data_IF_211786917892
#
_entry.id   IF_211786917892
#
_cell.length_a   1.000
_cell.length_b   1.000
_cell.length_c   1.000
_cell.angle_alpha   90.00
_cell.angle_beta   90.00
_cell.angle_gamma   90.00
#
_symmetry.space_group_name_H-M   'P 1'
#
loop_
_entity.id
_entity.type
_entity.pdbx_description
1 polymer ?
#
# COMPACT_ATOMS: atom_id res chain seq x y z
N UNK A 1 8.16 8.11 -40.15
CA UNK A 1 7.84 6.65 -39.63
C UNK A 1 6.74 6.99 -38.53
N UNK A 2 5.43 6.04 -38.92
CA UNK A 2 4.43 6.22 -38.22
C UNK A 2 4.15 5.21 -36.93
N UNK A 3 3.98 6.30 -35.93
CA UNK A 3 4.29 5.95 -34.33
C UNK A 3 2.84 4.93 -34.24
N UNK A 4 1.51 4.12 -34.60
CA UNK A 4 0.19 3.63 -34.51
C UNK A 4 0.28 2.11 -34.83
N UNK A 5 1.67 1.41 -34.73
CA UNK A 5 1.72 0.11 -34.30
C UNK A 5 2.02 -0.69 -33.49
N UNK A 6 2.04 -0.39 -32.69
CA UNK A 6 2.64 -1.27 -31.35
C UNK A 6 1.08 -2.52 -30.91
N UNK A 7 1.87 -3.71 -31.46
CA UNK A 7 0.91 -4.88 -31.04
C UNK A 7 0.97 -4.95 -29.44
N UNK A 8 0.32 -5.49 -29.00
CA UNK A 8 0.28 -5.87 -27.58
C UNK A 8 1.47 -7.17 -27.03
N UNK A 9 2.07 -8.23 -28.21
CA UNK A 9 2.83 -9.32 -28.12
C UNK A 9 4.27 -8.67 -28.09
N UNK A 10 4.94 -7.55 -27.99
CA UNK A 10 6.33 -7.11 -27.72
C UNK A 10 6.93 -7.41 -26.47
N UNK A 11 5.94 -7.09 -25.80
CA UNK A 11 5.67 -7.09 -24.46
C UNK A 11 6.53 -8.20 -23.77
N UNK A 12 5.47 -9.49 -24.17
CA UNK A 12 5.89 -10.91 -23.60
C UNK A 12 6.85 -11.83 -24.58
N UNK A 13 7.45 -11.25 -25.42
CA UNK A 13 9.00 -11.23 -26.07
C UNK A 13 10.06 -11.39 -25.33
N UNK A 14 9.86 -10.07 -24.47
CA UNK A 14 11.08 -9.24 -23.70
C UNK A 14 10.91 -10.08 -22.40
N UNK A 15 9.71 -10.57 -21.78
CA UNK A 15 9.47 -11.18 -20.46
C UNK A 15 10.18 -12.87 -21.05
N UNK A 16 10.23 -13.38 -22.15
CA UNK A 16 10.37 -14.95 -22.28
C UNK A 16 11.77 -15.03 -22.51
N UNK A 17 12.69 -14.37 -22.39
CA UNK A 17 14.05 -14.42 -22.67
C UNK A 17 14.84 -14.26 -21.22
N UNK A 18 14.02 -13.96 -19.84
CA UNK A 18 14.15 -14.85 -18.61
C UNK A 18 13.66 -16.28 -18.37
N UNK A 19 14.54 -17.53 -18.80
CA UNK A 19 14.85 -18.55 -18.74
C UNK A 19 15.03 -18.67 -16.95
N UNK A 20 13.41 -19.63 -16.60
CA UNK A 20 12.44 -19.97 -16.04
C UNK A 20 12.39 -22.04 -15.99
N UNK A 21 13.06 -22.89 -15.52
CA UNK A 21 12.36 -24.11 -15.78
C UNK A 21 11.41 -24.27 -15.94
N UNK A 22 10.98 -25.38 -16.86
CA UNK A 22 9.44 -26.15 -16.68
C UNK A 22 9.52 -27.54 -16.39
N UNK A 23 8.74 -27.88 -15.35
CA UNK A 23 8.27 -29.29 -14.80
C UNK A 23 8.03 -29.51 -13.62
N UNK A 24 6.57 -30.03 -13.32
CA UNK A 24 5.64 -31.03 -14.45
C UNK A 24 4.24 -30.74 -13.51
N UNK A 25 3.28 -31.27 -14.22
CA UNK A 25 2.02 -30.87 -13.90
C UNK A 25 1.76 -32.52 -12.64
N UNK A 26 1.39 -32.49 -11.64
CA UNK A 26 -0.03 -32.74 -10.75
C UNK A 26 0.25 -32.82 -9.46
N UNK A 27 -0.54 -31.83 -8.76
CA UNK A 27 -1.74 -32.89 -7.94
C UNK A 27 -2.57 -31.73 -7.28
N UNK A 28 -3.67 -31.93 -6.75
CA UNK A 28 -5.07 -31.40 -7.03
C UNK A 28 -4.34 -30.25 -5.19
N UNK A 29 -4.35 -29.03 -5.40
CA UNK A 29 -3.71 -28.10 -4.10
C UNK A 29 -4.33 -27.92 -3.01
N UNK A 30 -5.93 -28.06 -3.17
CA UNK A 30 -6.62 -27.82 -2.00
C UNK A 30 -6.51 -28.13 -0.76
N UNK A 31 -5.40 -29.30 -0.34
CA UNK A 31 -5.08 -30.09 0.77
C UNK A 31 -3.76 -29.59 1.20
N UNK A 32 -2.45 -29.15 0.21
CA UNK A 32 -1.58 -29.34 0.75
C UNK A 32 -1.18 -27.81 0.68
N UNK A 33 -1.73 -26.62 0.63
CA UNK A 33 -1.43 -25.25 0.60
C UNK A 33 -1.80 -25.36 2.06
N UNK A 34 -2.66 -25.52 3.02
CA UNK A 34 -2.55 -25.16 4.21
C UNK A 34 -1.57 -25.83 5.24
N UNK A 35 -0.98 -26.34 4.40
CA UNK A 35 0.66 -27.31 5.42
C UNK A 35 2.16 -26.09 5.24
N UNK A 36 1.57 -25.18 4.45
CA UNK A 36 3.16 -24.41 4.16
C UNK A 36 2.97 -23.18 5.26
N UNK A 37 4.66 -23.06 5.63
CA UNK A 37 4.97 -22.67 6.94
C UNK A 37 4.66 -21.25 6.87
N UNK A 38 4.75 -20.16 7.82
CA UNK A 38 4.72 -19.02 7.81
C UNK A 38 3.79 -18.33 8.81
N UNK A 39 2.73 -18.98 9.08
CA UNK A 39 1.45 -18.55 10.46
C UNK A 39 2.30 -19.03 11.62
N UNK A 40 2.50 -18.37 12.79
CA UNK A 40 3.19 -18.97 14.22
C UNK A 40 2.06 -19.61 14.69
N UNK A 41 0.82 -19.29 14.80
CA UNK A 41 -0.43 -19.68 15.21
C UNK A 41 -0.34 -21.20 15.50
N UNK A 42 0.33 -22.19 14.59
CA UNK A 42 0.63 -23.41 14.38
C UNK A 42 0.72 -24.07 15.43
N UNK A 43 2.84 -23.76 16.26
CA UNK A 43 2.95 -23.68 16.93
C UNK A 43 2.27 -24.21 18.48
N UNK A 44 0.97 -22.66 18.89
CA UNK A 44 0.57 -22.73 19.71
C UNK A 44 -0.99 -23.37 19.70
N UNK A 45 -1.25 -24.01 18.90
CA UNK A 45 -2.55 -24.94 18.59
C UNK A 45 -2.06 -26.14 18.77
N UNK A 46 -0.76 -26.32 18.32
CA UNK A 46 -0.26 -28.15 18.46
C UNK A 46 0.00 -27.72 20.21
N UNK A 47 0.60 -26.85 20.99
CA UNK A 47 0.90 -26.90 22.25
C UNK A 47 -0.59 -26.72 22.90
N UNK A 48 -1.64 -26.15 22.57
CA UNK A 48 -2.89 -26.45 23.04
C UNK A 48 -3.58 -27.67 23.06
N UNK A 49 -3.46 -28.31 21.42
CA UNK A 49 -4.00 -29.72 21.58
C UNK A 49 -3.59 -30.52 22.50
N UNK A 50 -2.04 -30.58 22.84
CA UNK A 50 -1.25 -31.51 23.18
C UNK A 50 -1.72 -30.96 24.78
N UNK A 51 -1.85 -30.25 25.54
CA UNK A 51 -2.46 -29.90 26.54
C UNK A 51 -3.70 -29.98 26.82
N UNK A 52 -4.54 -30.37 25.97
CA UNK A 52 -6.15 -31.17 25.89
C UNK A 52 -6.12 -32.57 26.20
N UNK A 53 -4.90 -33.03 25.06
CA UNK A 53 -4.62 -34.46 25.91
C UNK A 53 -3.85 -34.64 26.89
N UNK A 54 -3.32 -34.19 27.04
CA UNK A 54 -2.65 -34.42 28.75
C UNK A 54 -4.03 -34.26 29.51
N UNK A 55 -4.92 -32.87 30.12
CA UNK A 55 -5.74 -32.76 31.10
C UNK A 55 -6.49 -33.95 31.04
N UNK A 56 -7.41 -34.55 29.76
CA UNK A 56 -8.31 -35.41 29.44
C UNK A 56 -7.76 -36.86 29.78
N UNK A 57 -6.63 -37.41 29.54
CA UNK A 57 -5.86 -38.04 29.90
C UNK A 57 -5.73 -38.09 31.28
N UNK A 58 -5.17 -37.41 32.11
CA UNK A 58 -5.23 -37.31 33.53
C UNK A 58 -6.42 -37.38 34.25
N UNK A 59 -7.87 -36.72 33.75
CA UNK A 59 -8.68 -36.90 34.11
C UNK A 59 -9.64 -38.56 34.31
N UNK A 60 -8.95 -38.76 32.90
CA UNK A 60 -9.41 -40.37 32.28
C UNK A 60 -8.71 -40.94 32.95
N UNK A 61 -7.57 -41.41 33.73
CA UNK A 61 -6.65 -41.72 34.88
C UNK A 61 -7.86 -41.70 36.11
N UNK A 62 -7.46 -40.82 36.29
CA UNK A 62 -8.34 -40.27 37.95
C UNK A 62 -9.92 -41.08 38.04
N UNK A 63 -10.57 -40.56 36.74
CA UNK A 63 -12.04 -41.34 37.11
C UNK A 63 -12.02 -43.19 36.76
N UNK A 64 -11.10 -43.67 35.69
CA UNK A 64 -10.60 -44.98 35.45
C UNK A 64 -10.54 -45.64 36.93
N UNK A 65 -9.08 -44.57 37.81
CA UNK A 65 -9.31 -45.20 39.45
C UNK A 65 -10.29 -45.70 40.09
N UNK A 66 -11.30 -44.27 40.20
CA UNK A 66 -12.31 -44.20 41.11
C UNK A 66 -13.46 -45.26 41.37
N UNK A 67 -13.64 -45.35 39.58
CA UNK A 67 -14.72 -46.40 39.26
C UNK A 67 -13.93 -48.10 39.73
N UNK A 68 -12.27 -48.75 39.35
CA UNK A 68 -11.80 -49.75 39.75
C UNK A 68 -11.77 -49.72 41.75
N UNK A 69 -11.89 -48.35 41.97
CA UNK A 69 -11.40 -48.77 43.28
C UNK A 69 -13.26 -48.82 44.25
N UNK A 70 -14.24 -49.66 43.66
CA UNK A 70 -15.56 -49.68 44.22
C UNK A 70 -15.92 -48.68 45.06
N UNK A 71 -15.85 -47.21 44.95
CA UNK A 71 -16.57 -46.17 45.52
C UNK A 71 -17.76 -46.43 45.10
N UNK A 72 -19.32 -46.44 45.61
CA UNK A 72 -20.45 -46.31 45.62
C UNK A 72 -20.91 -44.90 44.89
N UNK A 73 -20.76 -44.67 43.44
CA UNK A 73 -21.65 -43.37 42.99
C UNK A 73 -23.00 -43.75 43.37
N UNK A 74 -23.68 -42.70 43.25
CA UNK A 74 -25.31 -42.40 43.35
C UNK A 74 -25.55 -43.22 42.03
N UNK A 75 -27.07 -43.30 42.24
CA UNK A 75 -27.45 -44.10 40.85
C UNK A 75 -27.66 -43.41 39.61
N UNK A 76 -28.18 -41.93 39.67
CA UNK A 76 -28.01 -40.91 38.68
C UNK A 76 -26.24 -41.19 37.65
N UNK A 77 -25.58 -41.66 37.89
CA UNK A 77 -24.50 -42.10 37.11
C UNK A 77 -24.80 -43.21 36.25
N UNK A 78 -24.82 -44.20 36.82
CA UNK A 78 -25.87 -45.94 35.96
C UNK A 78 -26.24 -45.02 35.11
N UNK A 79 -27.03 -44.21 34.84
CA UNK A 79 -27.80 -43.77 33.29
C UNK A 79 -26.79 -42.62 32.59
N UNK A 80 -26.13 -41.52 33.44
CA UNK A 80 -25.45 -40.58 32.60
C UNK A 80 -24.06 -41.45 32.02
N UNK A 81 -23.68 -42.23 32.71
CA UNK A 81 -22.58 -43.04 32.17
C UNK A 81 -22.82 -44.66 31.11
N UNK A 82 -24.27 -44.32 31.22
CA UNK A 82 -24.80 -45.56 29.52
C UNK A 82 -24.07 -47.29 30.29
N UNK A 83 -24.24 -47.49 31.61
CA UNK A 83 -23.88 -48.24 32.04
C UNK A 83 -24.70 -50.17 31.72
N UNK A 84 -26.13 -49.80 31.34
CA UNK A 84 -26.34 -51.14 30.52
C UNK A 84 -26.41 -51.00 29.02
N UNK A 85 -25.52 -50.24 28.54
CA UNK A 85 -24.62 -50.72 27.31
C UNK A 85 -23.19 -51.35 27.54
N UNK A 86 -22.84 -52.62 26.75
CA UNK A 86 -21.73 -53.14 26.57
C UNK A 86 -20.48 -52.50 26.15
N UNK A 87 -19.29 -52.22 27.49
CA UNK A 87 -18.07 -51.09 27.67
C UNK A 87 -17.71 -50.96 26.22
N UNK A 88 -17.06 -51.65 25.17
CA UNK A 88 -17.11 -51.31 23.87
C UNK A 88 -17.80 -50.48 22.92
N UNK A 89 -19.11 -50.78 23.33
CA UNK A 89 -20.51 -49.89 22.58
C UNK A 89 -20.57 -48.43 23.05
N UNK A 90 -20.50 -48.47 24.20
CA UNK A 90 -20.18 -46.55 25.33
C UNK A 90 -19.13 -46.33 24.35
N UNK A 91 -18.21 -47.06 24.74
CA UNK A 91 -16.71 -46.33 24.68
C UNK A 91 -16.68 -45.70 22.71
N UNK A 92 -17.32 -46.46 21.89
CA UNK A 92 -17.59 -46.14 20.22
C UNK A 92 -18.49 -44.65 20.40
N UNK A 93 -19.67 -44.74 21.47
CA UNK A 93 -20.76 -43.69 21.30
C UNK A 93 -19.97 -42.33 21.86
N UNK A 94 -19.29 -42.66 23.02
CA UNK A 94 -18.83 -40.99 23.47
C UNK A 94 -17.39 -41.00 22.42
N UNK A 95 -16.78 -41.58 22.01
CA UNK A 95 -15.74 -41.40 20.90
C UNK A 95 -16.64 -40.70 19.92
N UNK A 96 -17.56 -41.26 19.16
CA UNK A 96 -18.25 -40.79 17.98
C UNK A 96 -18.96 -39.15 18.03
N UNK A 97 -19.64 -38.95 19.42
CA UNK A 97 -20.20 -37.49 19.47
C UNK A 97 -19.15 -36.25 20.05
N UNK A 98 -18.05 -36.81 20.87
CA UNK A 98 -16.92 -35.91 21.12
C UNK A 98 -15.88 -35.56 19.76
N UNK A 99 -16.38 -36.66 18.45
CA UNK A 99 -15.35 -36.54 17.74
C UNK A 99 -16.69 -35.25 16.16
N UNK A 100 -17.64 -35.64 16.91
CA UNK A 100 -19.10 -34.98 15.89
C UNK A 100 -18.88 -33.27 16.58
N UNK A 101 -18.56 -33.38 17.89
CA UNK A 101 -18.83 -32.07 18.51
C UNK A 101 -17.42 -30.69 18.65
N UNK A 102 -16.10 -31.68 18.09
CA UNK A 102 -14.95 -31.35 17.72
C UNK A 102 -14.78 -30.30 16.37
N UNK A 103 -15.84 -31.47 15.57
CA UNK A 103 -15.59 -31.29 13.82
C UNK A 103 -16.89 -30.13 13.71
N UNK A 104 -17.60 -29.94 14.43
CA UNK A 104 -18.38 -29.01 14.56
C UNK A 104 -17.92 -28.06 15.27
N UNK A 105 -17.90 -27.86 16.07
CA UNK A 105 -16.80 -26.53 16.87
C UNK A 105 -15.71 -25.90 15.99
N UNK A 106 -14.93 -26.78 15.38
CA UNK A 106 -13.85 -26.24 14.38
C UNK A 106 -14.58 -25.69 13.36
N UNK A 107 -15.66 -25.93 12.51
CA UNK A 107 -16.43 -25.32 11.53
C UNK A 107 -17.07 -24.53 11.82
N UNK A 108 -17.51 -24.39 13.02
CA UNK A 108 -18.22 -22.84 13.35
C UNK A 108 -17.38 -22.10 14.16
N UNK A 109 -16.03 -22.32 14.80
CA UNK A 109 -14.63 -21.38 14.74
C UNK A 109 -14.24 -20.82 13.48
N UNK A 110 -14.11 -21.87 12.05
CA UNK A 110 -13.93 -21.33 10.94
C UNK A 110 -14.81 -20.08 10.14
N UNK A 111 -16.26 -20.62 10.92
CA UNK A 111 -17.21 -19.51 10.39
C UNK A 111 -17.08 -18.33 11.45
N UNK A 112 -16.83 -18.19 11.93
CA UNK A 112 -16.73 -16.83 13.32
C UNK A 112 -15.74 -16.20 13.48
N UNK A 113 -14.15 -16.60 13.08
CA UNK A 113 -13.24 -16.30 12.60
C UNK A 113 -12.89 -15.36 11.45
N UNK A 114 -13.91 -16.46 10.55
CA UNK A 114 -13.94 -16.02 8.95
C UNK A 114 -14.71 -15.09 8.53
N UNK A 115 -15.70 -15.11 9.31
CA UNK A 115 -16.91 -14.30 8.57
C UNK A 115 -17.38 -12.93 8.44
N UNK A 116 -16.58 -12.37 9.70
CA UNK A 116 -16.31 -10.65 9.61
C UNK A 116 -15.39 -10.06 8.33
N UNK A 117 -14.36 -11.03 8.22
CA UNK A 117 -13.29 -10.64 7.04
C UNK A 117 -13.54 -11.60 5.55
N UNK A 118 -15.10 -11.93 5.19
CA UNK A 118 -15.54 -12.43 3.84
C UNK A 118 -16.52 -11.97 3.55
N UNK A 119 -16.47 -10.61 2.80
CA UNK A 119 -17.26 -10.15 1.92
C UNK A 119 -16.75 -10.77 0.77
N UNK A 120 -17.47 -11.77 0.17
CA UNK A 120 -16.93 -12.27 -1.45
C UNK A 120 -15.77 -13.06 -1.40
N UNK A 121 -16.28 -14.60 -0.79
CA UNK A 121 -16.35 -15.81 -1.21
C UNK A 121 -15.52 -16.26 -2.52
N UNK A 122 -13.64 -16.25 -1.93
CA UNK A 122 -12.68 -16.89 -2.62
C UNK A 122 -11.71 -16.06 -3.30
N UNK A 123 -11.92 -14.80 -3.88
CA UNK A 123 -10.90 -13.96 -4.72
C UNK A 123 -9.71 -13.25 -3.57
N UNK A 124 -10.87 -12.37 -3.00
CA UNK A 124 -10.09 -11.64 -1.81
C UNK A 124 -9.19 -12.23 -0.72
N UNK A 125 -9.37 -13.04 -0.38
CA UNK A 125 -7.75 -13.58 0.41
C UNK A 125 -6.73 -13.96 0.04
N UNK A 126 -6.90 -15.36 -1.00
CA UNK A 126 -5.83 -15.39 -2.19
C UNK A 126 -5.19 -14.00 -2.73
N UNK A 127 -6.04 -12.93 -3.54
CA UNK A 127 -5.53 -12.03 -3.50
C UNK A 127 -4.53 -11.03 -2.50
N UNK A 128 -5.34 -10.90 -1.69
CA UNK A 128 -4.33 -10.19 -0.58
C UNK A 128 -3.62 -10.99 0.23
N UNK A 129 -3.15 -12.50 -0.12
CA UNK A 129 -2.26 -12.81 0.68
C UNK A 129 -0.96 -12.90 -0.63
N UNK A 130 -1.61 -12.92 -2.08
CA UNK A 130 -0.64 -12.84 -3.07
C UNK A 130 0.10 -11.11 -2.84
N UNK A 131 -0.71 -10.38 -2.72
CA UNK A 131 -0.38 -8.60 -2.65
C UNK A 131 0.24 -8.85 -1.48
N UNK A 132 0.65 -9.46 -0.31
CA UNK A 132 0.86 -9.37 0.64
C UNK A 132 2.34 -10.05 0.87
N UNK A 133 2.60 -11.66 0.20
CA UNK A 133 3.57 -12.59 -0.41
C UNK A 133 4.37 -11.90 -0.94
N UNK A 134 4.21 -11.27 -2.32
CA UNK A 134 4.43 -11.73 -3.69
C UNK A 134 5.16 -9.90 -3.92
N UNK A 135 3.99 -9.28 -3.77
CA UNK A 135 4.63 -7.91 -4.43
C UNK A 135 5.76 -6.84 -3.28
N UNK A 136 5.41 -7.45 -1.97
CA UNK A 136 6.69 -6.74 -0.97
C UNK A 136 7.99 -7.45 -1.17
N UNK A 137 8.38 -8.26 -2.28
CA UNK A 137 9.54 -9.49 -2.70
C UNK A 137 9.42 -8.79 -4.28
N UNK A 138 8.49 -7.63 -5.17
CA UNK A 138 8.61 -7.25 -6.33
C UNK A 138 10.12 -5.99 -6.74
N UNK A 139 10.28 -5.77 -7.75
CA UNK A 139 11.22 -4.76 -7.88
C UNK A 139 11.02 -3.39 -7.02
N UNK A 140 12.25 -2.78 -6.72
CA UNK A 140 11.85 -1.15 -6.05
C UNK A 140 12.42 -0.13 -7.02
N UNK A 141 11.21 0.11 -7.11
CA UNK A 141 11.01 1.05 -8.66
C UNK A 141 10.77 2.63 -7.71
N UNK A 142 11.46 3.79 -8.21
CA UNK A 142 11.52 4.93 -8.17
C UNK A 142 10.90 5.83 -9.10
N UNK A 143 9.95 6.54 -9.03
CA UNK A 143 8.59 7.45 -10.09
C UNK A 143 9.29 8.85 -9.38
N UNK A 144 9.60 9.76 -10.31
CA UNK A 144 10.13 10.94 -10.00
C UNK A 144 8.86 11.77 -11.26
N UNK A 145 8.15 12.64 -10.37
CA UNK A 145 6.86 13.68 -10.84
C UNK A 145 6.09 14.72 -10.39
N UNK A 146 5.03 15.18 -10.85
CA UNK A 146 4.04 15.36 -10.26
C UNK A 146 2.93 15.22 -11.11
N UNK A 147 1.81 15.86 -10.28
CA UNK A 147 0.46 15.49 -10.82
C UNK A 147 -0.49 14.47 -11.37
N UNK A 148 -1.22 14.36 -12.11
CA UNK A 148 -2.39 13.46 -12.49
C UNK A 148 -1.35 12.16 -13.21
N UNK A 149 -0.02 12.77 -13.97
CA UNK A 149 0.89 11.73 -14.87
C UNK A 149 1.30 10.72 -14.07
N UNK A 150 1.90 11.12 -12.88
CA UNK A 150 2.43 10.27 -11.86
C UNK A 150 1.82 9.61 -10.98
N UNK A 151 0.56 10.12 -10.38
CA UNK A 151 -0.11 9.11 -9.64
C UNK A 151 -1.19 8.15 -10.80
N UNK A 152 -1.11 8.75 -11.86
CA UNK A 152 -2.07 7.41 -12.91
C UNK A 152 -0.86 6.56 -13.29
N UNK A 153 0.21 6.48 -13.35
CA UNK A 153 1.22 6.05 -13.64
C UNK A 153 1.42 4.76 -12.11
N UNK A 154 1.62 5.60 -11.04
CA UNK A 154 1.53 4.51 -9.33
C UNK A 154 0.04 3.74 -9.28
N UNK A 155 -0.86 4.10 -9.86
CA UNK A 155 -1.94 3.27 -9.62
C UNK A 155 -1.71 2.03 -10.40
N UNK A 156 -1.57 1.90 -11.85
CA UNK A 156 -0.56 1.24 -12.25
C UNK A 156 0.52 0.31 -12.00
N UNK A 157 1.25 0.61 -11.45
CA UNK A 157 2.32 0.11 -11.04
C UNK A 157 2.24 -0.81 -9.73
N UNK A 158 1.11 0.02 -9.12
CA UNK A 158 0.36 -0.53 -7.37
C UNK A 158 0.51 -2.09 -7.42
N UNK A 159 -0.16 -2.41 -8.58
CA UNK A 159 -0.92 -4.05 -9.27
C UNK A 159 0.80 -4.86 -9.47
N UNK A 160 1.76 -4.55 -9.58
CA UNK A 160 3.28 -5.15 -9.94
C UNK A 160 4.43 -5.05 -8.74
N UNK A 161 4.26 -3.69 -8.29
CA UNK A 161 5.65 -3.96 -7.21
C UNK A 161 4.86 -3.44 -5.77
N UNK A 162 4.95 -4.04 -4.75
CA UNK A 162 4.84 -2.89 -3.33
C UNK A 162 6.21 -1.96 -2.90
N UNK A 163 6.60 -2.18 -3.57
CA UNK A 163 8.66 -1.25 -3.31
C UNK A 163 8.62 0.06 -4.37
N UNK A 164 7.45 0.59 -3.94
CA UNK A 164 7.21 2.01 -4.98
C UNK A 164 7.82 2.99 -3.34
N UNK A 165 8.54 4.16 -4.92
CA UNK A 165 9.03 5.52 -3.72
C UNK A 165 8.56 6.83 -4.88
N UNK A 166 7.62 7.22 -4.60
CA UNK A 166 7.20 8.46 -5.31
C UNK A 166 8.01 10.07 -4.60
N UNK A 167 8.93 10.27 -5.91
CA UNK A 167 9.58 11.45 -5.23
C UNK A 167 8.62 12.48 -6.07
N UNK A 168 8.18 13.67 -5.55
CA UNK A 168 7.40 14.93 -5.70
C UNK A 168 8.00 15.91 -5.77
N UNK A 169 7.90 17.18 -6.31
CA UNK A 169 8.11 18.41 -6.29
C UNK A 169 7.10 18.75 -5.50
N UNK A 170 7.90 19.85 -4.63
CA UNK A 170 7.51 20.70 -3.39
C UNK A 170 7.19 22.22 -4.16
N UNK A 171 7.47 22.49 -5.83
CA UNK A 171 7.15 23.75 -6.07
C UNK A 171 5.95 24.00 -6.51
N UNK A 172 4.55 23.15 -6.82
CA UNK A 172 3.24 24.36 -6.49
C UNK A 172 2.66 24.93 -5.85
N UNK A 173 2.27 25.95 -7.04
CA UNK A 173 1.19 26.87 -6.54
C UNK A 173 0.16 26.90 -6.97
N UNK A 174 -0.50 26.18 -7.37
CA UNK A 174 -1.88 26.64 -8.20
C UNK A 174 -2.98 26.32 -7.04
N UNK A 175 -4.11 27.13 -7.28
CA UNK A 175 -5.29 26.34 -6.71
C UNK A 175 -5.69 26.48 -5.46
N UNK A 176 -5.89 25.45 -4.61
CA UNK A 176 -5.78 24.99 -3.24
C UNK A 176 -4.60 25.01 -2.91
N UNK A 177 -3.36 23.99 -3.32
CA UNK A 177 -2.42 24.13 -2.43
C UNK A 177 -1.77 25.29 -2.54
N UNK A 178 -1.57 26.34 -3.74
CA UNK A 178 -0.81 27.41 -3.58
C UNK A 178 -1.86 28.38 -2.19
N UNK A 179 -2.64 28.42 -2.24
CA UNK A 179 -3.78 29.07 -1.55
C UNK A 179 -3.38 28.91 0.66
N UNK A 180 -3.37 27.46 0.68
CA UNK A 180 -2.71 26.81 1.78
C UNK A 180 -1.42 27.06 2.23
N UNK A 181 -0.67 26.63 0.77
CA UNK A 181 0.81 27.10 1.41
C UNK A 181 1.34 28.91 1.56
N UNK A 182 0.87 29.66 0.97
CA UNK A 182 0.81 31.22 1.27
C UNK A 182 0.40 31.57 2.67
N UNK A 183 -1.12 30.77 2.90
CA UNK A 183 -1.39 31.51 4.05
C UNK A 183 -0.89 30.61 5.79
N UNK A 184 -0.50 28.88 5.75
CA UNK A 184 0.22 28.49 6.32
C UNK A 184 1.57 28.28 6.27
N UNK A 185 2.43 28.88 4.92
CA UNK A 185 3.55 28.17 5.24
C UNK A 185 4.33 26.94 4.90
N UNK A 186 3.16 26.25 4.86
CA UNK A 186 3.57 24.72 4.21
C UNK A 186 3.86 24.32 2.86
N UNK A 187 4.60 22.98 2.62
CA UNK A 187 4.95 22.60 1.35
C UNK A 187 3.67 22.35 0.89
N UNK A 188 3.37 22.41 -0.69
CA UNK A 188 2.00 22.42 -1.15
C UNK A 188 1.97 21.14 -1.40
N UNK A 189 0.14 20.72 -0.48
CA UNK A 189 0.08 19.38 -0.16
C UNK A 189 -0.90 18.56 -1.70
N UNK A 190 -0.39 19.24 -2.70
CA UNK A 190 -1.98 18.90 -3.66
C UNK A 190 -0.96 18.07 -4.56
N UNK A 191 0.25 17.70 -4.86
CA UNK A 191 0.77 15.72 -5.89
C UNK A 191 0.77 15.13 -4.73
N UNK A 192 1.27 14.80 -3.47
CA UNK A 192 1.08 14.31 -2.12
C UNK A 192 -0.23 13.64 -2.12
N UNK A 193 -1.39 14.46 -1.82
CA UNK A 193 -2.71 13.99 -1.69
C UNK A 193 -2.73 13.13 -2.89
N UNK A 194 -2.35 13.45 -4.48
CA UNK A 194 -3.09 12.78 -5.56
C UNK A 194 -1.85 11.19 -5.31
N UNK A 195 -0.58 11.11 -4.85
CA UNK A 195 0.14 10.09 -4.84
C UNK A 195 -0.69 9.26 -3.91
N UNK A 196 -0.57 9.70 -2.55
CA UNK A 196 -1.44 9.22 -1.49
C UNK A 196 -2.37 8.19 -1.93
N UNK A 197 -3.62 9.18 -3.18
CA UNK A 197 -5.21 8.83 -3.68
C UNK A 197 -4.81 7.45 -4.58
N UNK A 198 -3.27 7.60 -4.80
CA UNK A 198 -3.10 6.66 -6.30
C UNK A 198 -2.93 5.53 -5.74
N UNK A 199 -2.03 5.27 -4.35
CA UNK A 199 -1.71 4.45 -3.94
C UNK A 199 -2.27 3.46 -2.47
N UNK A 200 -3.08 4.33 -1.94
CA UNK A 200 -3.86 3.98 -1.06
C UNK A 200 -4.70 2.60 -1.39
N UNK A 201 -4.90 2.16 -0.18
CA UNK A 201 -5.49 0.59 -0.41
C UNK A 201 -6.44 0.54 0.44
N UNK A 202 -7.47 1.22 0.30
CA UNK A 202 -9.05 1.94 1.53
C UNK A 202 -9.88 1.64 0.35
N UNK A 203 -11.03 1.48 1.84
CA UNK A 203 -12.46 1.57 1.19
C UNK A 203 -12.90 2.65 0.18
N UNK A 204 -13.73 2.51 -0.59
CA UNK A 204 -13.97 3.87 -1.03
C UNK A 204 -14.54 4.67 -1.15
N UNK A 205 -15.38 4.44 -0.12
CA UNK A 205 -15.59 6.23 0.76
C UNK A 205 -14.75 6.63 1.39
N UNK A 206 -13.37 6.25 1.61
CA UNK A 206 -12.16 6.90 2.21
C UNK A 206 -11.36 7.44 1.11
N UNK A 207 -11.50 7.01 -0.22
CA UNK A 207 -10.96 7.84 -1.30
C UNK A 207 -12.03 8.73 -2.05
N UNK A 208 -12.81 8.61 -1.73
CA UNK A 208 -13.90 9.83 -2.30
C UNK A 208 -13.96 10.83 -1.29
N UNK A 209 -13.58 10.79 -0.29
CA UNK A 209 -13.46 11.76 1.14
C UNK A 209 -12.58 12.67 0.77
N UNK A 210 -11.24 11.84 0.12
CA UNK A 210 -9.82 12.55 0.11
C UNK A 210 -10.05 12.99 -1.16
N UNK A 211 -10.70 12.84 -2.11
CA UNK A 211 -10.93 13.54 -3.22
C UNK A 211 -11.78 14.47 -3.34
N UNK A 212 -12.64 14.62 -2.15
CA UNK A 212 -13.77 16.19 -2.20
C UNK A 212 -12.53 17.47 -2.47
N UNK A 213 -13.55 18.04 -2.91
CA UNK A 213 -13.54 19.31 -3.41
C UNK A 213 -14.61 19.95 -2.87
N UNK A 214 -14.46 20.98 -2.11
CA UNK A 214 -15.83 21.77 -1.42
C UNK A 214 -16.19 23.10 -2.35
N UNK A 215 -17.34 23.30 -2.58
CA UNK A 215 -18.11 23.78 -3.22
C UNK A 215 -18.49 25.30 -3.31
N UNK A 216 -18.60 25.35 -2.01
CA UNK A 216 -19.48 26.54 -1.27
C UNK A 216 -18.58 26.87 -0.35
N UNK A 217 -19.10 27.82 0.47
CA UNK A 217 -18.78 28.79 1.71
C UNK A 217 -17.10 29.23 2.00
N UNK A 218 -16.68 29.63 2.77
CA UNK A 218 -15.19 29.54 3.02
C UNK A 218 -14.12 28.66 2.59
N UNK A 219 -14.79 27.66 2.59
CA UNK A 219 -14.02 26.30 2.04
C UNK A 219 -14.13 26.36 0.71
N UNK A 220 -14.79 27.02 -0.14
CA UNK A 220 -14.86 27.40 -1.38
C UNK A 220 -13.64 26.67 -2.37
N UNK A 221 -13.37 25.64 -3.09
CA UNK A 221 -12.40 25.23 -4.18
C UNK A 221 -11.28 24.62 -3.32
N UNK A 222 -11.17 24.28 -1.70
CA UNK A 222 -10.42 23.92 -0.94
C UNK A 222 -10.38 22.14 -1.36
N UNK A 223 -9.41 21.04 -1.32
CA UNK A 223 -9.79 19.77 -1.14
C UNK A 223 -9.85 19.63 0.10
N UNK A 224 -10.21 18.81 0.66
CA UNK A 224 -10.50 17.53 1.95
C UNK A 224 -9.09 17.44 2.09
N UNK A 225 -8.80 16.58 1.30
CA UNK A 225 -7.15 15.79 1.42
C UNK A 225 -5.89 16.53 1.56
N UNK A 226 -6.26 18.29 0.67
CA UNK A 226 -5.17 18.92 1.17
C UNK A 226 -5.02 19.69 2.37
N UNK A 227 -6.60 19.94 2.97
CA UNK A 227 -6.92 20.48 4.52
C UNK A 227 -5.97 19.09 5.76
N UNK A 228 -6.61 18.24 5.02
CA UNK A 228 -6.42 16.61 5.93
C UNK A 228 -4.61 16.92 6.37
N UNK A 229 -3.89 16.88 5.26
CA UNK A 229 -2.37 16.99 4.86
C UNK A 229 -1.82 18.23 5.71
N UNK A 230 -2.55 19.33 5.88
CA UNK A 230 -2.10 20.77 6.54
C UNK A 230 -2.36 20.32 7.92
N UNK A 231 -3.06 19.87 8.38
CA UNK A 231 -3.82 19.79 9.35
C UNK A 231 -2.32 18.70 10.19
N UNK A 232 -2.27 17.31 9.50
CA UNK A 232 -1.35 16.61 10.19
C UNK A 232 0.27 17.35 9.91
N UNK A 233 0.56 18.26 8.73
CA UNK A 233 1.84 18.03 8.86
C UNK A 233 1.67 19.63 10.50
N UNK A 234 0.68 20.50 10.95
CA UNK A 234 0.84 20.99 12.17
C UNK A 234 0.49 20.58 13.15
N UNK A 235 -0.09 19.26 13.13
CA UNK A 235 0.31 18.68 14.52
C UNK A 235 1.31 17.89 14.81
N UNK A 236 2.31 17.29 13.60
CA UNK A 236 3.09 16.56 13.98
C UNK A 236 4.54 17.69 13.67
N UNK A 237 4.77 18.90 13.28
CA UNK A 237 5.46 19.45 13.49
C UNK A 237 6.17 19.62 12.10
N UNK A 238 6.58 18.66 11.50
CA UNK A 238 7.68 18.12 10.36
C UNK A 238 6.43 17.33 9.24
N UNK A 239 7.00 18.05 7.74
CA UNK A 239 5.66 17.81 6.51
C UNK A 239 6.24 16.21 6.05
N UNK A 240 7.19 15.75 6.47
CA UNK A 240 7.73 14.13 6.16
C UNK A 240 6.90 13.48 7.00
N UNK A 241 6.91 13.45 7.95
CA UNK A 241 6.69 12.84 9.22
C UNK A 241 4.92 12.84 8.48
N UNK A 242 3.94 13.93 8.62
CA UNK A 242 2.71 14.59 8.18
C UNK A 242 2.49 13.66 6.82
N UNK A 243 3.22 13.43 5.40
CA UNK A 243 2.59 12.45 4.55
C UNK A 243 3.29 11.11 5.08
N UNK A 244 3.62 10.27 5.89
CA UNK A 244 4.23 9.47 6.21
C UNK A 244 2.83 8.79 7.30
N UNK A 245 2.29 9.70 8.08
CA UNK A 245 1.52 9.28 8.73
C UNK A 245 0.21 9.27 8.24
N UNK A 246 0.27 10.57 7.16
CA UNK A 246 -1.16 10.25 6.17
C UNK A 246 -1.61 9.07 5.30
N UNK A 247 -0.35 8.72 4.96
CA UNK A 247 0.49 7.53 4.06
C UNK A 247 -0.34 5.86 4.63
N UNK A 248 0.18 5.82 6.22
CA UNK A 248 -0.44 4.64 7.30
C UNK A 248 -1.97 5.06 7.38
N UNK A 249 -2.77 6.34 7.43
CA UNK A 249 -4.03 5.91 7.80
C UNK A 249 -4.87 5.48 6.42
N UNK A 250 -4.85 5.98 5.15
CA UNK A 250 -4.59 5.73 4.04
C UNK A 250 -4.39 4.31 3.46
N UNK A 251 -3.79 3.45 4.46
CA UNK A 251 -2.93 2.32 3.71
C UNK A 251 -2.19 1.88 2.80
N UNK A 252 -1.41 3.67 2.28
CA UNK A 252 -0.83 3.58 0.96
C UNK A 252 0.32 2.33 1.05
N UNK A 253 0.20 1.73 -0.17
CA UNK A 253 1.30 0.77 -0.95
C UNK A 253 2.43 1.51 -1.57
N UNK A 254 3.47 1.53 -0.47
CA UNK A 254 4.85 2.08 -0.71
C UNK A 254 5.03 3.74 -0.15
N UNK A 255 5.99 4.30 -0.49
CA UNK A 255 6.37 5.30 0.12
C UNK A 255 6.18 6.74 -0.89
N UNK A 256 6.20 7.85 -0.13
CA UNK A 256 5.74 9.00 -0.95
C UNK A 256 7.24 10.61 -0.47
N UNK A 257 7.85 10.55 -1.28
CA UNK A 257 8.78 11.45 -0.70
C UNK A 257 9.25 12.95 -1.21
N UNK A 258 8.90 13.96 -0.78
CA UNK A 258 9.54 15.40 -1.39
C UNK A 258 10.69 15.28 -1.91
N UNK A 259 10.87 16.30 -2.88
CA UNK A 259 12.21 16.21 -3.76
C UNK A 259 12.97 17.08 -2.97
N UNK A 260 12.59 17.97 -1.94
CA UNK A 260 13.24 18.66 -1.11
C UNK A 260 12.40 18.89 0.44
N UNK A 261 12.90 19.51 1.18
CA UNK A 261 12.25 20.02 2.18
C UNK A 261 12.48 21.68 2.85
N UNK A 262 12.70 22.00 1.26
CA UNK A 262 13.18 23.64 1.44
C UNK A 262 11.63 23.60 0.88
N UNK A 263 11.13 24.83 1.21
CA UNK A 263 9.94 25.23 0.52
C UNK A 263 10.12 26.51 -0.61
N UNK A 264 10.25 26.03 -2.01
CA UNK A 264 10.73 26.39 -3.01
C UNK A 264 10.01 27.14 -4.12
N UNK A 265 10.38 27.83 -4.29
CA UNK A 265 9.43 28.62 -6.00
C UNK A 265 9.78 28.32 -7.65
N UNK A 266 9.16 27.99 -8.17
CA UNK A 266 9.99 27.29 -9.67
C UNK A 266 9.55 28.52 -10.12
N UNK A 267 11.18 28.94 -11.07
CA UNK A 267 11.33 30.16 -11.80
C UNK A 267 11.32 29.34 -13.72
N UNK A 268 10.90 30.68 -14.16
CA UNK A 268 11.70 29.81 -15.77
C UNK A 268 12.02 31.67 -16.27
N UNK A 269 13.24 31.22 -16.34
CA UNK A 269 13.74 32.12 -17.81
C UNK A 269 13.83 31.52 -19.34
N UNK A 270 12.66 32.52 -19.48
CA UNK A 270 11.83 32.96 -21.31
C UNK A 270 13.46 33.11 -21.82
N UNK A 271 13.18 33.15 -23.49
CA UNK A 271 14.22 32.92 -24.80
C UNK A 271 13.84 34.76 -24.77
N UNK A 272 13.10 35.98 -24.45
CA UNK A 272 13.76 37.08 -24.22
C UNK A 272 13.80 37.47 -23.26
N UNK A 273 14.43 36.83 -22.27
CA UNK A 273 15.16 37.33 -21.18
C UNK A 273 14.49 37.31 -19.94
N UNK A 274 13.51 37.60 -20.23
CA UNK A 274 12.09 37.63 -19.01
C UNK A 274 12.00 36.15 -17.91
N UNK A 275 11.99 36.81 -16.72
CA UNK A 275 11.89 35.84 -15.79
C UNK A 275 10.43 35.83 -15.36
N UNK A 276 9.91 34.77 -15.18
CA UNK A 276 7.98 34.07 -14.81
C UNK A 276 8.48 33.18 -13.57
N UNK A 277 8.08 34.06 -12.56
CA UNK A 277 7.77 33.55 -11.34
C UNK A 277 6.20 32.68 -10.93
N UNK A 278 6.67 31.49 -10.42
CA UNK A 278 5.98 30.53 -9.98
C UNK A 278 5.14 29.45 -10.63
N UNK A 279 5.07 27.94 -11.04
CA UNK A 279 4.83 27.23 -11.58
C UNK A 279 3.37 27.62 -12.29
N UNK A 280 2.35 27.73 -11.60
CA UNK A 280 1.28 28.22 -12.45
C UNK A 280 1.27 29.72 -12.95
N UNK A 281 2.06 30.57 -13.54
CA UNK A 281 2.52 31.40 -14.43
C UNK A 281 3.51 31.02 -15.36
N UNK A 282 4.24 30.07 -15.06
CA UNK A 282 4.77 29.42 -16.16
C UNK A 282 4.40 29.31 -17.84
N UNK A 283 3.63 28.66 -17.67
CA UNK A 283 2.60 27.85 -18.87
C UNK A 283 1.87 29.10 -19.60
N UNK A 284 1.42 29.82 -18.50
CA UNK A 284 0.20 31.16 -19.07
C UNK A 284 1.16 32.64 -19.19
N UNK A 285 1.23 33.29 -20.56
CA UNK A 285 1.97 33.87 -21.01
C UNK A 285 1.46 35.45 -20.20
N UNK A 286 0.43 35.56 -20.21
CA UNK A 286 -0.47 36.31 -19.00
C UNK A 286 -1.08 35.80 -18.25
N UNK A 287 -1.49 36.42 -17.30
CA UNK A 287 -2.98 35.90 -16.43
C UNK A 287 -3.83 36.02 -17.41
N UNK A 288 -5.59 35.66 -16.89
CA UNK A 288 -6.25 35.37 -17.53
C UNK A 288 -7.08 36.30 -18.48
N UNK A 289 -6.22 37.79 -18.44
CA UNK A 289 -6.27 39.08 -18.85
C UNK A 289 -6.01 38.73 -20.63
N UNK A 290 -6.51 37.53 -21.42
CA UNK A 290 -6.43 37.69 -22.79
C UNK A 290 -6.07 38.31 -23.63
N UNK A 291 -4.80 38.84 -22.88
CA UNK A 291 -4.03 39.83 -24.38
C UNK A 291 -2.68 39.61 -25.12
N UNK A 292 -3.29 38.52 -26.08
CA UNK A 292 -2.25 38.53 -27.38
C UNK A 292 -1.05 38.08 -27.38
N UNK A 293 -0.04 37.63 -26.39
CA UNK A 293 0.77 37.77 -25.98
C UNK A 293 1.86 36.54 -26.71
N UNK A 294 2.81 36.58 -27.48
CA UNK A 294 3.40 35.61 -28.38
C UNK A 294 4.08 34.73 -27.26
N UNK A 295 3.74 33.09 -27.33
CA UNK A 295 3.94 32.21 -26.90
C UNK A 295 5.32 32.43 -26.59
N UNK A 296 6.28 32.89 -25.96
CA UNK A 296 8.05 32.88 -26.20
C UNK A 296 8.31 31.84 -25.08
N UNK A 297 9.29 30.78 -26.28
CA UNK A 297 9.95 29.59 -25.41
C UNK A 297 10.37 29.72 -24.32
N UNK A 298 10.30 28.72 -23.18
CA UNK A 298 10.92 28.57 -22.05
C UNK A 298 12.71 28.32 -22.57
N UNK A 299 13.49 28.83 -22.02
CA UNK A 299 15.11 28.47 -21.79
C UNK A 299 15.54 27.87 -21.00
N UNK A 300 15.16 27.83 -19.57
CA UNK A 300 15.45 27.16 -18.38
C UNK A 300 14.40 27.33 -17.68
N UNK A 301 14.87 26.40 -16.72
CA UNK A 301 13.52 26.54 -15.35
C UNK A 301 14.97 26.02 -14.23
N UNK A 302 14.99 26.62 -13.08
CA UNK A 302 15.41 26.98 -11.27
C UNK A 302 14.50 27.27 -10.77
N UNK A 303 15.25 26.51 -9.29
CA UNK A 303 14.39 26.66 -8.00
C UNK A 303 14.96 28.16 -7.40
N UNK A 304 14.02 28.47 -6.13
CA UNK A 304 14.30 30.13 -5.70
C UNK A 304 13.67 29.85 -3.89
N UNK A 305 14.47 29.41 -3.27
CA UNK A 305 15.91 29.33 -3.05
C UNK A 305 16.61 28.30 -3.18
N UNK A 306 17.42 28.12 -3.65
CA UNK A 306 18.47 26.64 -3.95
C UNK A 306 18.23 25.85 -3.31
N UNK A 307 17.64 24.69 -3.45
CA UNK A 307 17.30 23.78 -2.38
C UNK A 307 18.73 22.26 -2.93
N UNK A 308 18.46 21.93 -1.63
CA UNK A 308 19.30 20.39 -2.03
C UNK A 308 18.28 19.38 -1.73
N UNK A 309 18.98 18.05 -2.39
CA UNK A 309 17.81 16.69 -2.67
C UNK A 309 17.49 16.58 -0.83
N UNK A 310 16.54 15.70 -0.54
CA UNK A 310 15.90 15.51 0.36
C UNK A 310 16.62 13.56 0.43
N UNK A 311 17.55 13.41 1.65
CA UNK A 311 18.14 12.71 2.52
C UNK A 311 17.16 11.34 1.79
N UNK A 312 15.88 10.98 1.92
CA UNK A 312 15.31 10.17 2.20
C UNK A 312 15.12 10.00 0.31
N UNK A 313 14.81 10.90 -0.65
CA UNK A 313 14.82 10.59 -2.03
C UNK A 313 15.78 10.44 -2.57
N UNK A 314 17.24 11.04 -2.30
CA UNK A 314 18.55 10.26 -2.31
C UNK A 314 18.92 8.84 -1.92
N UNK A 315 18.90 8.42 -1.16
CA UNK A 315 18.70 6.38 -0.67
C UNK A 315 17.53 6.14 -1.25
N UNK A 316 16.44 6.43 -1.38
CA UNK A 316 15.65 5.94 -2.40
C UNK A 316 16.11 5.45 -3.90
N UNK A 317 16.83 6.93 -4.49
CA UNK A 317 17.26 6.30 -5.79
C UNK A 317 18.74 5.75 -5.64
N UNK A 318 19.16 5.71 -4.65
CA UNK A 318 20.70 4.73 -4.50
C UNK A 318 20.26 3.23 -4.47
N UNK A 319 19.07 2.90 -4.03
CA UNK A 319 18.95 1.49 -3.68
C UNK A 319 17.25 1.13 -4.56
N UNK A 320 17.67 2.03 -5.67
CA UNK A 320 16.27 1.55 -6.72
C UNK A 320 16.86 0.42 -7.92
N UNK A 321 16.09 -0.26 -8.09
CA UNK A 321 16.79 -1.33 -9.05
C UNK A 321 15.79 -0.71 -10.91
N UNK A 322 14.60 0.48 -10.89
CA UNK A 322 14.05 1.00 -11.74
C UNK A 322 13.98 2.46 -11.32
N UNK A 323 14.15 3.19 -12.10
CA UNK A 323 13.82 4.61 -11.82
C UNK A 323 13.00 5.38 -13.19
N UNK A 324 12.59 5.77 -13.15
CA UNK A 324 11.01 6.55 -14.15
C UNK A 324 10.87 7.34 -13.83
N UNK A 325 10.94 8.05 -14.57
CA UNK A 325 11.13 10.12 -15.17
C UNK A 325 10.06 10.18 -15.58
N UNK A 326 8.71 10.89 -14.92
CA UNK A 326 7.67 11.06 -15.38
C UNK A 326 6.63 10.22 -15.27
N UNK A 327 5.41 10.10 -15.96
CA UNK A 327 4.95 11.06 -17.04
C UNK A 327 4.69 12.47 -16.28
N UNK A 328 4.61 13.20 -17.03
CA UNK A 328 4.05 14.70 -16.15
C UNK A 328 4.71 15.97 -17.08
N UNK A 329 4.59 17.33 -16.75
CA UNK A 329 4.98 18.07 -17.52
C UNK A 329 6.20 18.46 -17.49
N UNK A 330 6.84 18.87 -18.64
CA UNK A 330 8.41 19.00 -18.30
C UNK A 330 9.30 20.07 -18.02
N UNK A 331 8.78 20.93 -17.91
CA UNK A 331 9.24 22.18 -17.19
C UNK A 331 8.51 22.30 -15.86
N UNK A 332 7.25 21.87 -15.30
CA UNK A 332 6.59 22.11 -14.25
C UNK A 332 6.31 20.19 -13.71
N UNK A 333 6.80 19.95 -13.75
CA UNK A 333 6.57 18.42 -13.19
C UNK A 333 7.83 17.96 -12.70
N UNK A 334 8.51 17.55 -13.73
CA UNK A 334 9.57 16.81 -14.29
C UNK A 334 11.01 17.79 -13.84
N UNK A 335 11.58 18.39 -14.59
CA UNK A 335 12.66 19.10 -14.43
C UNK A 335 12.76 19.76 -13.00
N UNK A 336 11.38 20.21 -12.54
CA UNK A 336 11.18 20.83 -10.79
C UNK A 336 11.70 19.24 -9.90
N UNK A 337 12.02 18.37 -10.08
CA UNK A 337 12.71 17.73 -9.49
C UNK A 337 14.13 17.19 -9.34
N UNK A 338 14.62 17.52 -11.11
CA UNK A 338 15.81 17.40 -11.78
C UNK A 338 16.75 17.89 -11.51
N UNK A 339 16.70 19.51 -11.17
CA UNK A 339 17.19 20.73 -11.03
C UNK A 339 17.73 20.94 -9.41
N UNK A 340 16.52 19.86 -8.86
CA UNK A 340 17.20 19.89 -6.80
C UNK A 340 18.76 19.92 -6.87
N UNK A 341 19.50 20.78 -6.06
CA UNK A 341 21.55 20.30 -6.36
C UNK A 341 21.03 18.67 -5.55
N UNK A 342 22.03 17.89 -5.88
CA UNK A 342 22.22 16.19 -5.92
C UNK A 342 21.29 15.40 -6.69
N UNK A 343 20.34 16.07 -6.87
CA UNK A 343 19.40 14.61 -7.30
C UNK A 343 19.81 14.41 -9.02
N UNK A 344 20.60 15.27 -9.56
CA UNK A 344 21.21 14.83 -11.10
C UNK A 344 22.16 13.47 -10.65
N UNK A 345 23.02 13.98 -9.64
CA UNK A 345 24.27 13.73 -9.30
C UNK A 345 23.99 11.89 -8.75
N UNK A 346 22.67 11.89 -8.01
CA UNK A 346 22.18 10.48 -7.16
C UNK A 346 21.68 9.59 -8.62
N UNK A 347 21.07 9.81 -9.14
CA UNK A 347 20.26 10.04 -10.96
C UNK A 347 21.67 8.91 -11.20
N UNK A 348 22.37 10.13 -11.25
CA UNK A 348 24.33 9.16 -11.90
C UNK A 348 24.81 8.20 -11.18
N UNK A 349 24.36 8.55 -10.18
CA UNK A 349 25.53 6.97 -9.07
C UNK A 349 24.74 5.78 -9.12
N UNK A 350 22.99 5.60 -9.17
CA UNK A 350 22.30 4.86 -8.90
C UNK A 350 22.79 3.88 -9.77
N UNK A 351 22.41 2.12 -9.67
CA UNK A 351 22.84 1.19 -11.07
C UNK A 351 21.58 1.23 -11.55
N UNK A 352 20.41 1.70 -11.19
CA UNK A 352 19.00 1.58 -11.97
C UNK A 352 19.09 1.53 -13.37
N UNK A 353 17.95 0.59 -13.93
CA UNK A 353 17.80 1.23 -15.35
C UNK A 353 16.82 3.03 -15.42
N UNK A 354 17.05 3.84 -15.98
CA UNK A 354 16.22 4.62 -15.81
C UNK A 354 15.58 4.97 -17.25
N UNK A 355 13.91 5.11 -16.99
CA UNK A 355 13.37 4.76 -18.01
C UNK A 355 12.72 6.50 -18.61
#
# INVERSE_FOLDING_TARGET
>A
MDVTKWAPNEFKKCCAKLGAPVAPLRMNPRVVRWFTPGLHVKRWLVLLMVGMVLISLGIGYALANVYRSGVQLPHIFYYLTLQFLDRYVRGGLFAALGLSIILYALYKLTQSVLGPFLPGRDRALSEIIYNYRFLQKGPRVVALGGGTGLSTLLRGLKKYTGNLTAIVTVADDGGSSGRLRAEYRILPPGDFRQCITALADVEPLMTTLFQHRFKEGSLNGHSFGNLFIMAMAEITGDFEHAIRESGRVLAVRGQIVPSTLRDVTLMAEMADGQTRVGESSIPHPNGDDGNGAVATAIKRVFLEPEPTINPEAEEAILNAEMIIVGPGSLYTSILPNLVVDGMAEALKASPAIKV
#
